data_IF_774415000624
#
_entry.id   IF_774415000624
#
_cell.length_a   1.000
_cell.length_b   1.000
_cell.length_c   1.000
_cell.angle_alpha   90.00
_cell.angle_beta   90.00
_cell.angle_gamma   90.00
#
_symmetry.space_group_name_H-M   'P 1'
#
loop_
_entity.id
_entity.type
_entity.pdbx_description
1 polymer ?
#
# COMPACT_ATOMS: atom_id res chain seq x y z
N UNK A 1 32.07 -54.66 70.31
CA UNK A 1 30.60 -54.85 69.25
C UNK A 1 30.12 -53.55 69.02
N UNK A 2 29.38 -53.79 67.40
CA UNK A 2 28.83 -53.01 66.91
C UNK A 2 27.16 -52.75 66.83
N UNK A 3 26.65 -51.72 67.09
CA UNK A 3 25.40 -51.79 67.05
C UNK A 3 24.43 -51.53 65.62
N UNK A 4 23.64 -52.14 65.13
CA UNK A 4 23.51 -51.96 63.99
C UNK A 4 21.92 -50.55 63.76
N UNK A 5 21.62 -50.58 65.01
CA UNK A 5 20.41 -49.74 65.03
C UNK A 5 20.99 -48.54 65.33
N UNK A 6 21.70 -48.45 66.47
CA UNK A 6 22.54 -46.80 67.17
C UNK A 6 23.96 -46.56 65.92
N UNK A 7 24.06 -47.35 64.78
CA UNK A 7 25.78 -46.82 64.27
C UNK A 7 26.59 -46.65 65.26
N UNK A 8 26.91 -47.72 66.49
CA UNK A 8 28.03 -46.96 67.46
C UNK A 8 28.82 -47.99 67.83
N UNK A 9 30.15 -48.08 68.72
CA UNK A 9 30.91 -49.16 68.94
C UNK A 9 30.60 -48.89 70.31
N UNK A 10 30.21 -50.31 71.08
CA UNK A 10 29.76 -50.26 72.33
C UNK A 10 31.21 -52.01 73.07
N UNK A 11 31.57 -51.19 74.15
CA UNK A 11 32.31 -52.29 75.07
C UNK A 11 31.43 -53.42 75.34
N UNK A 12 32.34 -54.10 76.06
CA UNK A 12 31.11 -55.71 76.63
C UNK A 12 30.33 -55.26 77.55
N UNK A 13 30.22 -54.24 78.24
CA UNK A 13 29.32 -54.03 79.23
C UNK A 13 28.05 -52.92 78.73
N UNK A 14 28.11 -52.57 77.89
CA UNK A 14 27.27 -51.75 77.53
C UNK A 14 26.64 -52.25 76.42
N UNK A 15 26.96 -53.94 75.99
CA UNK A 15 25.89 -54.31 74.84
C UNK A 15 25.26 -55.33 75.27
N UNK A 16 25.43 -55.69 76.68
CA UNK A 16 24.60 -55.88 77.65
C UNK A 16 23.54 -55.23 78.63
N UNK A 17 23.82 -53.75 78.31
CA UNK A 17 22.78 -52.95 79.06
C UNK A 17 21.54 -53.19 78.73
N UNK A 18 20.41 -52.85 79.55
CA UNK A 18 18.91 -52.59 78.75
C UNK A 18 18.58 -51.74 77.95
N UNK A 19 19.51 -51.03 77.40
CA UNK A 19 19.13 -49.43 76.41
C UNK A 19 19.67 -50.59 74.89
N UNK A 20 20.83 -51.38 74.89
CA UNK A 20 20.76 -52.05 73.61
C UNK A 20 20.07 -53.15 73.96
N UNK A 21 20.01 -54.36 74.77
CA UNK A 21 19.72 -55.58 74.88
C UNK A 21 18.56 -56.05 74.03
N UNK A 22 17.66 -55.00 73.20
CA UNK A 22 17.22 -55.29 72.13
C UNK A 22 17.47 -55.00 70.82
N UNK A 23 18.39 -54.36 70.47
CA UNK A 23 19.39 -54.22 69.12
C UNK A 23 20.41 -55.56 68.81
N UNK A 24 20.57 -55.66 67.44
CA UNK A 24 21.42 -56.73 66.65
C UNK A 24 22.67 -56.29 66.76
N UNK A 25 23.38 -57.22 67.99
CA UNK A 25 24.88 -56.94 67.56
C UNK A 25 26.00 -57.62 66.99
N UNK A 26 26.64 -57.15 66.28
CA UNK A 26 27.64 -58.14 65.32
C UNK A 26 28.90 -57.36 66.14
N UNK A 27 30.02 -58.30 65.36
CA UNK A 27 31.28 -58.17 65.41
C UNK A 27 31.40 -57.18 64.93
N UNK A 28 32.80 -56.41 65.30
CA UNK A 28 32.65 -54.96 64.33
C UNK A 28 33.35 -55.10 63.12
N UNK A 29 34.56 -56.51 62.86
CA UNK A 29 34.81 -57.06 61.79
C UNK A 29 33.75 -57.37 60.75
N UNK A 30 32.50 -58.02 61.40
CA UNK A 30 31.24 -58.27 60.34
C UNK A 30 30.32 -56.86 59.93
N UNK A 31 30.49 -55.78 60.61
CA UNK A 31 29.67 -54.89 60.75
C UNK A 31 30.64 -54.19 59.58
N UNK A 32 31.47 -53.73 59.84
CA UNK A 32 32.90 -53.08 58.74
C UNK A 32 32.67 -53.33 57.56
N UNK A 33 32.57 -54.73 57.34
CA UNK A 33 32.60 -55.70 55.81
C UNK A 33 30.99 -55.69 55.22
N UNK A 34 30.20 -55.53 55.92
CA UNK A 34 29.14 -55.15 55.64
C UNK A 34 28.95 -53.56 54.96
N UNK A 35 29.20 -52.44 56.20
CA UNK A 35 29.43 -51.16 55.15
C UNK A 35 30.56 -51.10 54.34
N UNK A 36 31.64 -51.86 53.99
CA UNK A 36 32.63 -51.81 52.79
C UNK A 36 31.61 -52.10 51.63
N UNK A 37 31.01 -53.52 51.75
CA UNK A 37 30.34 -54.25 50.13
C UNK A 37 29.12 -52.89 50.16
N UNK A 38 28.43 -52.24 50.75
CA UNK A 38 27.70 -51.23 50.41
C UNK A 38 28.44 -49.76 49.80
N UNK A 39 29.76 -49.70 50.45
CA UNK A 39 30.16 -48.60 49.83
C UNK A 39 30.90 -49.27 48.40
N UNK A 40 31.04 -50.19 48.16
CA UNK A 40 31.56 -50.94 47.12
C UNK A 40 30.79 -50.83 46.28
N UNK A 41 29.42 -50.97 46.51
CA UNK A 41 28.37 -51.17 45.85
C UNK A 41 27.69 -49.76 45.26
N UNK A 42 27.75 -48.71 46.37
CA UNK A 42 28.08 -47.30 45.70
C UNK A 42 28.63 -46.57 44.60
N UNK A 43 29.84 -46.98 44.53
CA UNK A 43 31.19 -46.71 44.43
C UNK A 43 30.93 -47.53 42.70
N UNK A 44 30.68 -48.50 42.90
CA UNK A 44 29.76 -49.20 41.07
C UNK A 44 29.25 -48.43 40.62
N UNK A 45 27.68 -47.81 41.33
CA UNK A 45 26.61 -47.42 40.28
C UNK A 45 27.54 -45.82 40.31
N UNK A 46 28.32 -45.13 40.95
CA UNK A 46 28.62 -44.00 40.97
C UNK A 46 30.04 -43.94 39.20
N UNK A 47 30.54 -45.19 39.36
CA UNK A 47 31.37 -45.13 38.30
C UNK A 47 30.39 -45.67 37.15
N UNK A 48 29.70 -46.53 37.26
CA UNK A 48 28.88 -46.66 35.92
C UNK A 48 28.28 -44.85 35.29
N UNK A 49 28.06 -44.36 36.10
CA UNK A 49 26.99 -43.21 36.00
C UNK A 49 28.27 -41.74 35.48
N UNK A 50 29.57 -42.07 35.79
CA UNK A 50 30.68 -41.27 35.05
C UNK A 50 30.85 -41.33 34.21
N UNK A 51 30.56 -43.09 33.21
CA UNK A 51 31.06 -43.20 31.82
C UNK A 51 29.73 -42.83 31.08
N UNK A 52 28.10 -43.25 31.25
CA UNK A 52 27.16 -42.56 31.13
C UNK A 52 27.34 -41.38 30.89
N UNK A 53 27.65 -40.09 31.89
CA UNK A 53 27.91 -38.81 31.67
C UNK A 53 28.87 -38.42 30.81
N UNK A 54 29.88 -39.22 30.48
CA UNK A 54 30.94 -39.04 29.35
C UNK A 54 30.54 -39.30 28.68
N UNK A 55 30.34 -40.75 27.84
CA UNK A 55 29.45 -40.67 26.53
C UNK A 55 27.85 -39.47 26.19
N UNK A 56 27.38 -39.08 26.99
CA UNK A 56 26.08 -38.05 27.04
C UNK A 56 27.01 -36.72 26.68
N UNK A 57 28.21 -36.59 27.14
CA UNK A 57 28.93 -35.26 27.21
C UNK A 57 29.80 -34.98 25.70
N UNK A 58 30.11 -35.98 25.10
CA UNK A 58 30.96 -36.43 23.91
C UNK A 58 30.01 -36.13 22.80
N UNK A 59 28.84 -36.75 22.98
CA UNK A 59 27.61 -36.96 22.09
C UNK A 59 26.82 -35.03 21.85
N UNK A 60 27.12 -34.66 23.07
CA UNK A 60 26.65 -33.04 23.00
C UNK A 60 27.78 -31.83 22.50
N UNK A 61 28.85 -32.63 23.01
CA UNK A 61 30.07 -31.83 22.06
C UNK A 61 30.39 -32.47 20.22
N UNK A 62 29.71 -33.00 19.69
CA UNK A 62 29.42 -32.90 18.27
C UNK A 62 28.50 -32.89 17.94
N UNK A 63 27.67 -32.86 18.71
CA UNK A 63 26.07 -32.02 18.63
C UNK A 63 25.98 -30.62 18.32
N UNK A 64 26.97 -30.18 19.37
CA UNK A 64 27.17 -28.39 19.17
C UNK A 64 28.21 -28.12 18.09
N UNK A 65 28.91 -29.15 17.69
CA UNK A 65 29.73 -28.75 16.33
C UNK A 65 29.13 -28.45 14.92
N UNK A 66 27.87 -29.85 15.30
CA UNK A 66 27.54 -29.94 13.80
C UNK A 66 26.07 -29.30 13.85
N UNK A 67 25.55 -28.66 14.85
CA UNK A 67 24.73 -27.36 14.77
C UNK A 67 25.25 -25.90 14.72
N UNK A 68 26.38 -25.57 15.18
CA UNK A 68 27.16 -24.11 14.71
C UNK A 68 27.69 -24.82 12.74
N UNK A 69 27.90 -25.39 12.48
CA UNK A 69 28.39 -25.74 10.95
C UNK A 69 26.71 -25.94 10.41
N UNK A 70 25.89 -26.11 10.66
CA UNK A 70 24.37 -26.40 9.91
C UNK A 70 23.88 -24.80 9.95
N UNK A 71 23.55 -24.11 11.67
CA UNK A 71 23.66 -22.45 11.40
C UNK A 71 24.00 -21.54 10.39
N UNK A 72 25.11 -21.92 10.52
CA UNK A 72 26.20 -20.96 9.18
C UNK A 72 25.80 -21.27 7.50
N UNK A 73 25.59 -22.64 7.41
CA UNK A 73 25.49 -23.22 5.78
C UNK A 73 23.41 -22.61 6.09
N UNK A 74 22.90 -22.72 6.88
CA UNK A 74 21.60 -22.00 6.85
C UNK A 74 21.36 -20.73 6.30
N UNK A 75 22.44 -20.18 7.12
CA UNK A 75 22.51 -18.71 6.85
C UNK A 75 23.00 -18.27 5.46
N UNK A 76 23.95 -19.05 4.76
CA UNK A 76 24.39 -18.91 3.74
C UNK A 76 23.60 -19.16 2.42
N UNK A 77 23.05 -20.31 2.62
CA UNK A 77 21.77 -20.37 1.98
C UNK A 77 20.72 -20.07 1.54
N UNK A 78 20.47 -18.95 2.98
CA UNK A 78 19.23 -17.52 2.65
C UNK A 78 20.00 -16.68 1.90
N UNK A 79 20.66 -16.37 2.36
CA UNK A 79 21.52 -15.05 1.86
C UNK A 79 21.57 -15.27 0.17
N UNK A 80 21.70 -16.81 -0.24
CA UNK A 80 21.84 -16.41 -1.75
C UNK A 80 20.53 -16.56 -2.10
N UNK A 81 19.40 -17.16 -1.74
CA UNK A 81 18.31 -16.81 -1.75
C UNK A 81 17.76 -15.07 -2.34
N UNK A 82 18.06 -14.37 -0.81
CA UNK A 82 17.67 -13.09 -1.40
C UNK A 82 18.38 -12.27 -2.01
N UNK A 83 19.95 -12.67 -2.51
CA UNK A 83 20.53 -12.29 -3.35
C UNK A 83 20.25 -12.29 -4.74
N UNK A 84 19.44 -13.09 -4.79
CA UNK A 84 18.88 -13.50 -6.13
C UNK A 84 17.40 -12.54 -6.67
N UNK A 85 17.15 -12.12 -5.68
CA UNK A 85 16.27 -11.05 -6.04
C UNK A 85 16.42 -9.41 -6.37
N UNK A 86 17.56 -9.10 -5.76
CA UNK A 86 18.20 -7.96 -5.68
C UNK A 86 18.67 -7.49 -7.36
N UNK A 87 19.18 -8.34 -8.35
CA UNK A 87 19.33 -8.19 -9.62
C UNK A 87 17.88 -8.27 -10.30
N UNK A 88 17.15 -9.02 -10.04
CA UNK A 88 15.98 -9.17 -11.02
C UNK A 88 14.64 -7.90 -10.60
N UNK A 89 14.71 -7.36 -9.22
CA UNK A 89 13.85 -6.38 -8.96
C UNK A 89 14.83 -5.00 -9.80
N UNK A 90 16.29 -4.65 -9.71
CA UNK A 90 16.67 -3.64 -9.87
C UNK A 90 16.64 -3.82 -12.00
N UNK A 91 16.80 -4.94 -12.25
CA UNK A 91 16.27 -4.78 -14.26
C UNK A 91 15.22 -4.58 -14.01
N UNK A 92 13.87 -5.16 -13.40
CA UNK A 92 12.73 -4.63 -13.76
C UNK A 92 12.42 -2.56 -13.50
N UNK A 93 12.91 -2.27 -12.46
CA UNK A 93 13.12 -0.80 -12.57
C UNK A 93 13.84 -0.46 -13.80
N UNK A 94 14.33 -0.61 -13.64
CA UNK A 94 15.40 -0.05 -14.96
C UNK A 94 14.38 -0.52 -16.93
N UNK A 95 13.91 -1.45 -16.93
CA UNK A 95 12.63 -1.60 -18.20
C UNK A 95 12.05 -0.59 -17.59
N UNK A 96 11.11 -0.69 -16.95
CA UNK A 96 10.29 0.61 -16.32
C UNK A 96 10.50 1.98 -16.47
N UNK A 97 11.68 1.94 -16.17
CA UNK A 97 12.19 3.70 -16.54
C UNK A 97 12.34 4.09 -17.69
N UNK A 98 13.61 2.95 -18.98
CA UNK A 98 13.06 2.88 -20.19
C UNK A 98 11.79 3.06 -20.99
N UNK A 99 10.98 1.77 -20.31
CA UNK A 99 9.70 1.87 -21.02
C UNK A 99 9.10 3.57 -21.07
N UNK A 100 9.06 4.20 -19.62
CA UNK A 100 8.37 5.62 -20.06
C UNK A 100 9.31 6.13 -20.64
N UNK A 101 10.75 6.42 -20.87
CA UNK A 101 11.03 7.66 -21.69
C UNK A 101 10.85 7.01 -23.03
N UNK A 102 10.80 6.11 -23.37
CA UNK A 102 10.20 5.73 -24.94
C UNK A 102 8.96 6.47 -24.93
N UNK A 103 8.06 5.78 -24.23
CA UNK A 103 6.64 6.19 -24.62
C UNK A 103 6.41 7.65 -24.70
N UNK A 104 7.13 8.63 -23.21
CA UNK A 104 7.25 10.36 -23.57
C UNK A 104 8.08 10.64 -24.96
N UNK A 105 8.83 10.25 -25.70
CA UNK A 105 9.43 10.29 -26.97
C UNK A 105 8.38 9.83 -28.10
N UNK A 106 7.69 9.10 -27.83
CA UNK A 106 6.39 8.82 -28.79
C UNK A 106 5.55 9.74 -28.66
N UNK A 107 4.90 9.81 -27.36
CA UNK A 107 3.72 10.68 -26.96
C UNK A 107 4.02 12.18 -27.27
N UNK A 108 4.68 12.96 -26.93
CA UNK A 108 5.06 14.20 -27.11
C UNK A 108 5.14 14.99 -28.46
N UNK A 109 5.81 14.49 -29.57
CA UNK A 109 5.95 14.67 -30.82
C UNK A 109 4.17 14.26 -31.34
N UNK A 110 3.56 13.70 -30.77
CA UNK A 110 2.08 13.58 -31.13
C UNK A 110 1.57 14.90 -30.83
N UNK A 111 1.42 15.08 -29.28
CA UNK A 111 0.75 16.32 -28.60
C UNK A 111 1.12 17.76 -29.43
N UNK A 112 2.55 17.61 -29.78
CA UNK A 112 3.15 18.65 -30.43
C UNK A 112 2.17 19.23 -31.65
N UNK A 113 2.04 18.09 -32.78
CA UNK A 113 1.84 18.14 -33.97
C UNK A 113 -0.18 17.99 -33.65
N UNK A 114 -0.62 17.54 -32.49
CA UNK A 114 -2.27 17.79 -32.11
C UNK A 114 -1.99 19.41 -31.92
N UNK A 115 -1.61 20.30 -31.58
CA UNK A 115 -1.39 21.60 -30.61
C UNK A 115 -1.26 22.07 -32.15
N UNK A 116 -0.61 22.29 -33.52
CA UNK A 116 -0.39 23.10 -34.17
C UNK A 116 -1.18 22.69 -35.09
N UNK A 117 -2.24 21.61 -35.08
CA UNK A 117 -3.00 20.98 -36.22
C UNK A 117 -4.25 22.11 -35.57
N UNK A 118 -4.51 22.38 -33.87
CA UNK A 118 -5.91 22.74 -33.56
C UNK A 118 -5.53 24.33 -33.55
N UNK A 119 -4.05 24.69 -33.09
CA UNK A 119 -4.10 26.32 -33.82
C UNK A 119 -4.69 26.26 -34.99
N UNK A 120 -4.28 25.81 -35.92
CA UNK A 120 -4.55 25.43 -37.73
C UNK A 120 -6.02 26.05 -37.95
N UNK A 121 -6.92 24.92 -37.16
CA UNK A 121 -8.22 24.81 -37.63
C UNK A 121 -9.07 25.87 -36.66
N UNK A 122 -8.69 26.46 -35.55
CA UNK A 122 -8.97 27.74 -34.75
C UNK A 122 -8.94 28.23 -36.11
N UNK A 123 -7.93 28.95 -36.15
CA UNK A 123 -7.86 29.88 -37.26
C UNK A 123 -8.78 29.77 -38.52
N UNK A 124 -8.89 28.97 -38.99
CA UNK A 124 -9.69 28.81 -40.24
C UNK A 124 -11.20 28.97 -39.49
N UNK A 125 -11.57 28.55 -38.32
CA UNK A 125 -12.64 28.69 -38.24
C UNK A 125 -12.65 29.91 -37.24
N UNK A 126 -12.17 30.96 -37.40
CA UNK A 126 -12.02 32.26 -36.97
C UNK A 126 -12.80 32.98 -38.47
N UNK A 127 -11.78 32.70 -39.54
CA UNK A 127 -11.62 33.50 -40.67
C UNK A 127 -13.15 32.89 -41.37
N UNK A 128 -13.75 32.10 -41.14
CA UNK A 128 -15.14 31.39 -41.84
C UNK A 128 -15.79 32.60 -41.10
N UNK A 129 -16.15 32.47 -39.46
CA UNK A 129 -17.02 33.32 -38.80
C UNK A 129 -16.87 34.47 -39.26
N UNK A 130 -15.72 35.21 -39.73
CA UNK A 130 -15.74 36.48 -40.54
C UNK A 130 -16.09 37.01 -41.66
N UNK A 131 -16.12 35.67 -42.52
CA UNK A 131 -16.76 35.76 -43.76
C UNK A 131 -18.01 35.77 -43.88
N UNK A 132 -19.03 34.83 -43.09
CA UNK A 132 -20.01 34.57 -42.44
C UNK A 132 -20.37 35.81 -42.17
N UNK A 133 -19.95 36.64 -40.98
CA UNK A 133 -19.85 37.64 -40.28
C UNK A 133 -20.53 38.89 -41.53
N UNK A 134 -19.20 38.88 -42.73
CA UNK A 134 -19.11 39.98 -43.34
C UNK A 134 -20.58 39.44 -44.72
N UNK A 135 -21.01 37.97 -44.87
CA UNK A 135 -22.03 37.97 -45.36
C UNK A 135 -22.99 38.56 -45.35
N UNK A 136 -23.52 38.18 -43.72
CA UNK A 136 -24.83 39.13 -42.96
C UNK A 136 -25.05 40.45 -43.05
N UNK A 137 -24.11 41.33 -43.85
CA UNK A 137 -24.13 42.59 -43.64
C UNK A 137 -24.39 43.37 -45.53
N UNK A 138 -24.01 42.38 -46.41
CA UNK A 138 -24.58 42.59 -47.74
C UNK A 138 -25.51 43.28 -48.11
N UNK A 139 -25.80 43.45 -49.09
CA UNK A 139 -27.34 43.64 -49.44
C UNK A 139 -27.89 42.58 -50.28
N UNK A 140 -29.18 42.74 -49.97
CA UNK A 140 -30.07 41.10 -50.06
C UNK A 140 -29.93 40.52 -51.56
N UNK A 141 -29.66 41.34 -52.75
CA UNK A 141 -29.31 40.23 -54.01
C UNK A 141 -27.73 39.82 -53.98
N UNK A 142 -26.75 39.89 -53.44
CA UNK A 142 -25.56 39.88 -53.13
C UNK A 142 -25.62 38.54 -51.89
N UNK A 143 -26.26 38.75 -51.07
CA UNK A 143 -26.32 37.55 -49.97
C UNK A 143 -27.13 36.20 -50.32
N UNK A 144 -28.08 36.68 -51.38
CA UNK A 144 -29.08 35.60 -52.00
C UNK A 144 -27.76 34.86 -52.87
N UNK A 145 -26.86 35.79 -53.82
CA UNK A 145 -26.47 35.27 -55.13
C UNK A 145 -25.16 33.92 -54.72
N UNK A 146 -24.57 34.83 -53.58
CA UNK A 146 -23.61 33.68 -52.76
C UNK A 146 -23.70 32.75 -51.67
N UNK A 147 -24.70 33.15 -50.98
CA UNK A 147 -25.13 32.21 -49.49
C UNK A 147 -24.81 31.03 -49.94
N UNK A 148 -24.91 30.26 -51.34
CA UNK A 148 -25.01 29.20 -50.96
C UNK A 148 -23.56 27.94 -51.34
N UNK A 149 -23.30 29.09 -52.00
CA UNK A 149 -21.26 28.82 -51.86
C UNK A 149 -20.84 28.80 -50.59
N UNK A 150 -21.29 30.04 -49.67
CA UNK A 150 -20.56 30.21 -48.72
C UNK A 150 -20.71 29.44 -47.52
N UNK A 151 -22.38 28.47 -47.72
CA UNK A 151 -22.52 27.30 -46.99
C UNK A 151 -22.28 26.38 -47.03
N UNK A 152 -21.96 25.93 -48.24
CA UNK A 152 -20.86 24.45 -48.68
C UNK A 152 -19.19 25.00 -47.99
N UNK A 153 -18.61 26.04 -48.25
CA UNK A 153 -17.49 25.59 -47.46
C UNK A 153 -17.93 26.26 -45.91
N UNK A 154 -18.49 26.89 -45.21
CA UNK A 154 -18.49 26.83 -43.89
C UNK A 154 -18.76 25.19 -43.79
N UNK A 155 -19.13 24.27 -44.25
CA UNK A 155 -19.64 22.99 -44.16
C UNK A 155 -18.61 22.17 -43.65
N UNK A 156 -17.84 22.45 -45.66
CA UNK A 156 -16.56 21.78 -45.05
C UNK A 156 -15.44 22.06 -44.32
N UNK A 157 -15.54 23.52 -43.73
CA UNK A 157 -15.00 23.98 -42.35
C UNK A 157 -15.07 23.30 -41.38
N UNK A 158 -16.74 22.44 -41.20
CA UNK A 158 -16.58 22.03 -40.17
C UNK A 158 -16.81 20.46 -40.20
N UNK A 159 -16.44 20.12 -41.47
CA UNK A 159 -16.31 18.60 -41.48
C UNK A 159 -14.85 17.94 -40.95
N UNK A 160 -14.74 17.52 -40.46
CA UNK A 160 -13.75 16.39 -39.88
C UNK A 160 -13.01 17.74 -38.85
N UNK A 161 -13.47 17.78 -37.54
CA UNK A 161 -12.72 18.11 -36.32
C UNK A 161 -11.46 17.65 -36.27
N UNK A 162 -10.29 18.04 -35.40
CA UNK A 162 -9.47 17.45 -35.09
C UNK A 162 -9.58 17.18 -33.61
N UNK A 163 -9.26 15.88 -33.06
CA UNK A 163 -9.42 15.30 -31.87
C UNK A 163 -8.94 15.59 -31.11
N UNK A 164 -8.78 16.09 -29.74
CA UNK A 164 -7.08 16.14 -29.09
C UNK A 164 -6.70 14.52 -28.59
N UNK A 165 -5.18 14.55 -28.76
CA UNK A 165 -5.22 13.39 -28.64
C UNK A 165 -4.91 13.15 -26.63
N UNK A 166 -5.17 11.78 -26.53
CA UNK A 166 -5.31 11.25 -25.30
C UNK A 166 -4.14 10.72 -24.21
N UNK A 167 -3.19 11.73 -24.01
CA UNK A 167 -1.82 10.67 -23.39
C UNK A 167 -2.16 10.28 -22.32
N UNK A 168 -1.78 9.11 -22.20
CA UNK A 168 -1.10 7.80 -20.98
C UNK A 168 -0.37 6.91 -20.84
N UNK A 169 0.54 7.19 -19.97
CA UNK A 169 1.54 5.84 -19.78
C UNK A 169 1.25 4.73 -19.40
N UNK A 170 1.18 3.72 -20.44
CA UNK A 170 0.92 2.25 -19.28
C UNK A 170 1.62 2.07 -18.34
N UNK A 171 0.57 1.25 -17.47
CA UNK A 171 0.81 0.87 -16.36
C UNK A 171 2.24 -0.46 -15.96
N UNK A 172 3.23 0.21 -15.28
CA UNK A 172 4.29 -0.48 -15.01
C UNK A 172 3.89 -1.72 -14.14
N UNK A 173 4.08 -2.74 -14.09
CA UNK A 173 3.48 -4.01 -12.93
C UNK A 173 4.39 -3.97 -12.12
N UNK A 174 4.55 -4.06 -10.81
CA UNK A 174 5.79 -3.55 -10.18
C UNK A 174 5.55 -5.04 -9.29
N UNK A 175 6.70 -6.06 -9.69
CA UNK A 175 6.69 -7.51 -8.95
C UNK A 175 6.39 -7.89 -7.38
N UNK A 176 5.15 -8.25 -7.06
CA UNK A 176 4.87 -8.40 -5.30
C UNK A 176 4.57 -6.98 -4.92
N UNK A 177 4.18 -6.00 -5.42
CA UNK A 177 3.61 -4.70 -4.64
C UNK A 177 2.49 -4.72 -4.23
N UNK A 178 1.32 -5.63 -5.00
CA UNK A 178 -0.10 -5.72 -4.15
C UNK A 178 0.26 -6.57 -2.59
N UNK A 179 1.41 -8.11 -3.44
CA UNK A 179 1.47 -8.84 -2.37
C UNK A 179 1.60 -8.44 -1.12
N UNK A 180 3.13 -7.22 -1.10
CA UNK A 180 3.91 -6.72 0.17
C UNK A 180 2.71 -5.85 0.84
N UNK A 181 1.93 -4.97 -0.20
CA UNK A 181 1.23 -4.09 0.90
C UNK A 181 0.29 -4.79 1.95
N UNK A 182 -0.66 -5.78 1.02
CA UNK A 182 -1.31 -7.25 2.05
C UNK A 182 -1.11 -7.30 3.55
N UNK A 183 0.28 -7.06 3.39
CA UNK A 183 0.30 -7.43 4.86
C UNK A 183 0.21 -6.42 5.93
N UNK A 184 0.09 -5.18 5.43
CA UNK A 184 -0.90 -4.39 6.16
C UNK A 184 -2.48 -3.64 5.94
N UNK A 185 -3.32 -5.07 5.40
CA UNK A 185 -4.44 -5.08 5.38
C UNK A 185 -5.20 -4.64 6.20
N UNK A 186 -6.30 -3.50 6.23
CA UNK A 186 -7.23 -3.48 7.25
C UNK A 186 -8.55 -2.94 6.79
N UNK A 187 -9.77 -3.38 7.12
CA UNK A 187 -10.80 -3.39 7.11
C UNK A 187 -11.70 -1.94 7.20
N UNK A 188 -11.97 -0.95 6.38
CA UNK A 188 -12.10 0.34 6.40
C UNK A 188 -13.85 0.22 6.38
N UNK A 189 -14.78 0.16 7.60
CA UNK A 189 -15.87 0.56 7.57
C UNK A 189 -16.44 2.31 7.21
N UNK A 190 -17.45 2.57 6.13
CA UNK A 190 -17.96 3.57 5.50
C UNK A 190 -19.36 3.80 6.55
N UNK A 191 -19.08 5.04 7.44
CA UNK A 191 -20.22 5.99 8.15
C UNK A 191 -20.98 6.53 6.97
N UNK A 192 -21.79 6.47 6.20
CA UNK A 192 -22.91 7.16 5.45
C UNK A 192 -23.07 8.68 6.15
N UNK A 193 -22.80 9.16 6.88
CA UNK A 193 -22.93 10.86 6.59
C UNK A 193 -23.45 11.61 5.57
N UNK A 194 -24.77 10.87 4.95
CA UNK A 194 -25.57 11.74 3.76
C UNK A 194 -25.54 13.61 4.31
N UNK A 195 -24.03 13.85 3.89
CA UNK A 195 -24.43 15.25 3.95
C UNK A 195 -24.86 15.93 2.90
N UNK A 196 -26.45 17.00 2.58
CA UNK A 196 -26.48 18.13 1.67
C UNK A 196 -25.70 19.12 1.34
N UNK A 197 -24.41 18.94 1.78
CA UNK A 197 -23.42 19.80 1.86
C UNK A 197 -22.73 19.55 0.35
N UNK A 198 -22.94 21.18 -0.17
CA UNK A 198 -22.41 21.21 -1.00
C UNK A 198 -20.78 21.26 -1.30
N UNK A 199 -20.12 19.86 -1.37
CA UNK A 199 -18.58 19.73 -1.95
C UNK A 199 -18.66 19.72 -2.86
N UNK A 200 -18.03 20.91 -3.66
CA UNK A 200 -17.91 21.41 -4.67
C UNK A 200 -16.22 20.91 -5.72
N UNK A 201 -16.03 19.59 -5.33
CA UNK A 201 -14.62 19.26 -5.50
C UNK A 201 -14.05 18.91 -6.77
N UNK A 202 -15.18 18.46 -7.52
CA UNK A 202 -15.76 18.29 -8.60
C UNK A 202 -15.61 19.07 -9.73
N UNK A 203 -16.66 20.53 -9.32
CA UNK A 203 -16.89 21.88 -9.76
C UNK A 203 -15.77 22.42 -10.02
N UNK A 204 -15.13 22.85 -8.85
CA UNK A 204 -13.89 23.13 -8.45
C UNK A 204 -12.66 22.84 -8.86
N UNK A 205 -12.82 21.55 -9.15
CA UNK A 205 -11.76 20.83 -10.03
C UNK A 205 -11.71 21.26 -11.85
N UNK A 206 -13.17 20.88 -12.16
CA UNK A 206 -13.46 21.22 -13.71
C UNK A 206 -13.21 22.94 -13.96
N UNK A 207 -13.44 23.57 -12.81
CA UNK A 207 -12.79 25.07 -13.28
C UNK A 207 -11.34 25.47 -12.70
N UNK A 208 -10.85 24.49 -12.51
CA UNK A 208 -9.54 24.71 -12.51
C UNK A 208 -8.92 23.99 -13.74
N UNK A 209 -8.93 22.93 -14.19
CA UNK A 209 -9.13 22.40 -15.13
C UNK A 209 -9.12 23.46 -16.34
N UNK A 210 -10.11 24.08 -16.73
CA UNK A 210 -10.69 25.06 -17.59
C UNK A 210 -10.96 26.60 -17.30
N UNK A 211 -9.87 27.57 -17.90
CA UNK A 211 -10.05 29.10 -17.11
C UNK A 211 -11.53 29.55 -17.32
N UNK A 212 -12.08 30.73 -16.86
CA UNK A 212 -13.38 31.10 -17.23
C UNK A 212 -13.59 31.86 -18.70
N UNK A 213 -12.99 31.33 -19.73
CA UNK A 213 -13.44 32.01 -21.39
C UNK A 213 -15.07 31.64 -21.67
N UNK A 214 -15.56 30.76 -20.94
CA UNK A 214 -16.77 30.55 -21.23
C UNK A 214 -17.88 30.58 -20.22
N UNK A 215 -18.27 31.68 -20.10
CA UNK A 215 -19.38 32.50 -19.34
C UNK A 215 -19.98 32.84 -20.73
N UNK A 216 -20.71 31.50 -21.64
CA UNK A 216 -21.69 31.30 -22.36
C UNK A 216 -22.53 30.45 -22.75
N UNK A 217 -23.29 29.98 -21.75
CA UNK A 217 -23.77 29.00 -21.99
C UNK A 217 -24.65 28.38 -20.45
N UNK A 218 -25.88 28.48 -20.30
CA UNK A 218 -27.15 27.73 -19.73
C UNK A 218 -26.58 26.63 -20.24
N UNK A 219 -25.98 25.92 -19.05
CA UNK A 219 -26.03 24.29 -18.43
C UNK A 219 -27.39 24.28 -17.72
N UNK A 220 -28.51 23.56 -18.92
CA UNK A 220 -29.60 23.04 -17.58
C UNK A 220 -29.96 22.00 -17.13
N UNK A 221 -30.20 21.70 -15.83
CA UNK A 221 -30.65 20.97 -14.95
C UNK A 221 -29.82 19.33 -15.09
N UNK A 222 -29.44 19.28 -14.94
CA UNK A 222 -28.54 18.08 -15.13
C UNK A 222 -27.08 17.30 -14.10
N UNK A 223 -27.49 18.29 -12.54
CA UNK A 223 -25.92 17.97 -11.96
C UNK A 223 -26.22 16.32 -11.15
N UNK A 224 -25.02 15.71 -11.11
CA UNK A 224 -25.09 14.42 -10.57
C UNK A 224 -25.37 14.80 -8.92
N UNK A 225 -25.84 13.72 -8.33
CA UNK A 225 -26.42 13.48 -6.92
C UNK A 225 -24.39 12.84 -6.20
N UNK A 226 -23.97 13.98 -5.45
CA UNK A 226 -23.01 13.38 -4.70
C UNK A 226 -23.00 13.04 -2.95
N UNK A 227 -21.99 12.15 -2.95
CA UNK A 227 -22.11 11.26 -1.80
C UNK A 227 -20.52 11.21 -1.21
N UNK A 228 -20.55 11.73 -0.02
CA UNK A 228 -19.39 11.55 0.91
C UNK A 228 -19.56 10.80 1.77
N UNK A 229 -18.27 10.01 1.42
CA UNK A 229 -18.44 9.00 3.25
C UNK A 229 -16.75 9.13 3.45
N UNK A 230 -16.82 8.84 4.75
CA UNK A 230 -16.11 9.11 5.96
C UNK A 230 -15.59 7.61 6.71
N UNK A 231 -14.48 7.49 6.71
CA UNK A 231 -13.93 5.63 7.28
C UNK A 231 -14.25 5.52 9.00
N UNK A 232 -15.30 4.80 9.47
CA UNK A 232 -14.90 4.86 10.80
C UNK A 232 -13.84 4.73 12.00
N UNK A 233 -12.89 4.25 11.07
CA UNK A 233 -11.46 3.98 11.65
C UNK A 233 -10.73 5.33 11.76
N UNK A 234 -9.91 6.19 12.43
CA UNK A 234 -8.77 7.14 12.24
C UNK A 234 -7.43 6.02 12.41
N UNK A 235 -6.67 7.39 11.84
CA UNK A 235 -5.25 6.41 11.47
C UNK A 235 -4.11 7.85 12.21
N UNK A 236 -3.42 7.22 12.99
CA UNK A 236 -2.36 8.21 14.04
C UNK A 236 -1.45 7.46 13.70
N UNK A 237 -0.95 6.34 13.94
CA UNK A 237 0.58 5.60 13.52
C UNK A 237 0.40 4.80 12.71
N UNK A 238 1.57 4.06 12.08
CA UNK A 238 1.74 2.43 11.62
C UNK A 238 1.49 2.64 10.10
N UNK A 239 1.34 1.85 9.14
CA UNK A 239 1.04 1.45 8.19
C UNK A 239 -0.29 0.33 7.81
N UNK A 240 -1.30 0.99 6.87
CA UNK A 240 -2.32 0.38 6.77
C UNK A 240 -2.58 0.66 5.37
N UNK A 241 -3.22 -0.41 4.61
CA UNK A 241 -3.50 -0.89 3.21
C UNK A 241 -5.29 -0.76 3.07
N UNK A 242 -5.67 -0.57 2.17
CA UNK A 242 -7.02 -1.15 2.20
C UNK A 242 -7.59 -0.70 0.63
N UNK A 243 -8.61 -1.33 0.09
CA UNK A 243 -8.83 -1.50 -1.59
C UNK A 243 -10.37 -0.93 -1.24
N UNK A 244 -10.92 0.05 -2.30
CA UNK A 244 -11.89 0.33 -3.03
C UNK A 244 -12.32 -0.02 -4.21
N UNK A 245 -13.56 -0.63 -4.46
CA UNK A 245 -14.25 -0.64 -5.85
C UNK A 245 -14.33 0.94 -5.81
N UNK A 246 -14.09 1.37 -7.72
CA UNK A 246 -14.34 1.88 -8.80
C UNK A 246 -15.02 1.71 -9.81
N UNK A 247 -16.14 2.64 -9.93
CA UNK A 247 -16.77 2.46 -11.32
C UNK A 247 -15.99 3.45 -12.56
N UNK A 248 -16.78 3.01 -13.67
CA UNK A 248 -15.46 2.89 -15.11
C UNK A 248 -16.24 4.29 -15.78
N UNK A 249 -17.67 4.77 -15.07
CA UNK A 249 -18.43 5.47 -15.77
C UNK A 249 -18.88 7.06 -14.62
N UNK A 250 -18.52 7.24 -13.21
CA UNK A 250 -18.39 7.97 -12.77
C UNK A 250 -17.19 8.94 -12.28
N UNK A 251 -17.56 10.01 -11.51
CA UNK A 251 -16.74 10.69 -11.02
C UNK A 251 -16.61 10.24 -9.79
N UNK A 252 -15.48 9.98 -9.15
CA UNK A 252 -15.00 9.63 -8.04
C UNK A 252 -13.51 10.24 -7.27
N UNK A 253 -13.86 10.02 -5.60
CA UNK A 253 -12.34 11.03 -4.81
C UNK A 253 -12.04 9.53 -3.83
N UNK A 254 -11.19 9.61 -4.27
CA UNK A 254 -10.34 8.16 -2.63
C UNK A 254 -9.29 8.53 -1.89
N UNK A 255 -9.66 8.35 -0.85
CA UNK A 255 -7.86 8.96 -0.44
C UNK A 255 -7.81 9.02 1.08
N UNK A 256 -7.40 9.58 1.78
CA UNK A 256 -7.18 10.61 3.77
C UNK A 256 -7.63 11.95 3.47
N UNK A 257 -8.56 12.27 4.76
CA UNK A 257 -9.06 13.43 5.00
C UNK A 257 -8.51 13.63 6.70
N UNK A 258 -7.51 14.89 7.05
CA UNK A 258 -7.70 14.99 8.48
C UNK A 258 -8.97 14.82 9.47
N UNK A 259 -8.88 14.23 10.55
CA UNK A 259 -9.44 13.62 11.36
C UNK A 259 -10.85 14.68 12.53
N UNK A 260 -9.97 16.15 12.09
CA UNK A 260 -10.25 16.84 13.03
C UNK A 260 -11.68 17.76 12.65
N UNK A 261 -12.01 17.11 11.19
CA UNK A 261 -12.63 18.26 10.45
C UNK A 261 -14.33 17.58 9.89
N UNK A 262 -14.39 16.07 10.53
CA UNK A 262 -16.13 15.66 10.66
C UNK A 262 -16.98 16.30 11.58
N UNK A 263 -15.83 16.56 12.78
CA UNK A 263 -16.94 17.38 13.91
C UNK A 263 -17.46 19.00 14.11
N UNK A 264 -16.99 19.27 12.63
CA UNK A 264 -17.55 20.81 13.46
C UNK A 264 -18.23 21.52 11.67
N UNK A 265 -19.17 21.62 11.84
CA UNK A 265 -20.20 22.58 10.99
C UNK A 265 -19.96 23.03 9.61
N UNK A 266 -19.70 21.65 8.47
CA UNK A 266 -19.69 21.93 7.20
C UNK A 266 -19.33 23.49 6.71
N UNK A 267 -17.93 23.23 7.20
CA UNK A 267 -16.77 24.38 6.94
C UNK A 267 -16.02 23.57 5.68
N UNK A 268 -15.83 24.59 4.49
CA UNK A 268 -14.76 23.98 3.62
C UNK A 268 -13.91 23.11 3.67
N UNK A 269 -13.93 22.58 3.61
CA UNK A 269 -12.71 20.82 3.43
C UNK A 269 -11.50 22.16 2.30
N UNK A 270 -10.36 22.91 3.55
CA UNK A 270 -9.36 23.37 2.55
C UNK A 270 -8.38 21.90 2.30
N UNK A 271 -8.35 22.64 0.95
CA UNK A 271 -7.11 21.61 0.04
C UNK A 271 -6.33 20.88 0.59
N UNK A 272 -5.47 21.81 1.66
CA UNK A 272 -4.52 21.42 2.60
C UNK A 272 -4.53 20.06 3.43
N UNK A 273 -5.77 20.01 3.66
CA UNK A 273 -5.68 18.95 4.57
C UNK A 273 -6.19 17.74 4.10
N UNK A 274 -6.31 17.58 2.65
CA UNK A 274 -6.72 16.38 1.95
C UNK A 274 -5.55 15.80 1.18
N UNK A 275 -5.62 14.45 1.32
CA UNK A 275 -4.59 13.73 0.00
C UNK A 275 -5.76 12.45 -0.84
N UNK A 276 -5.69 13.04 -1.64
CA UNK A 276 -6.96 12.49 -2.55
C UNK A 276 -6.41 12.01 -3.98
N UNK A 277 -7.05 10.95 -4.58
CA UNK A 277 -6.88 10.74 -6.00
C UNK A 277 -7.84 10.51 -6.51
N UNK A 278 -8.56 11.52 -7.27
CA UNK A 278 -9.49 11.94 -8.13
C UNK A 278 -9.83 11.33 -9.45
N UNK A 279 -10.62 10.69 -9.78
CA UNK A 279 -10.90 10.59 -11.63
C UNK A 279 -12.51 11.73 -12.09
N UNK A 280 -12.12 12.42 -13.49
CA UNK A 280 -13.00 13.44 -13.38
C UNK A 280 -13.35 12.88 -15.04
N UNK A 281 -14.71 12.52 -15.50
CA UNK A 281 -15.41 12.86 -16.37
C UNK A 281 -15.09 14.04 -17.17
N UNK A 282 -14.69 13.76 -18.05
CA UNK A 282 -14.66 14.69 -19.28
C UNK A 282 -14.89 14.88 -20.93
N UNK A 283 -16.61 14.96 -20.84
CA UNK A 283 -17.32 14.63 -22.13
C UNK A 283 -17.33 12.80 -22.15
N UNK A 284 -16.46 12.48 -23.33
CA UNK A 284 -16.24 10.91 -23.53
C UNK A 284 -14.97 10.28 -22.49
N UNK A 285 -13.83 11.08 -22.32
CA UNK A 285 -12.85 10.92 -21.72
C UNK A 285 -12.98 11.14 -20.05
N UNK A 286 -11.73 10.90 -19.49
CA UNK A 286 -11.52 10.32 -17.80
C UNK A 286 -10.13 11.33 -17.29
N UNK A 287 -10.16 12.04 -16.63
CA UNK A 287 -8.45 12.59 -16.27
C UNK A 287 -8.45 12.03 -14.27
N UNK A 288 -7.19 11.58 -14.78
CA UNK A 288 -7.18 11.27 -13.07
C UNK A 288 -6.04 12.83 -12.39
N UNK A 289 -6.69 13.11 -11.12
CA UNK A 289 -5.82 14.37 -10.63
C UNK A 289 -5.47 13.95 -9.18
N UNK A 290 -4.58 14.48 -8.44
CA UNK A 290 -4.15 14.29 -6.91
C UNK A 290 -5.01 15.61 -6.44
N UNK A 291 -5.02 15.53 -4.89
CA UNK A 291 -5.28 16.98 -4.01
C UNK A 291 -3.93 16.85 -3.19
N UNK A 292 -3.62 18.71 -3.17
CA UNK A 292 -2.72 18.99 -2.01
C UNK A 292 -1.29 18.34 -2.64
N UNK A 293 -0.62 18.84 -3.56
CA UNK A 293 -1.22 20.32 -4.50
C UNK A 293 -1.88 19.59 -5.80
N UNK A 294 -3.30 20.08 -6.60
CA UNK A 294 -4.11 19.55 -7.51
C UNK A 294 -2.81 19.44 -8.90
N UNK A 295 -2.97 18.13 -9.47
CA UNK A 295 -1.60 17.49 -10.12
C UNK A 295 -2.43 16.70 -10.74
N UNK A 296 -2.43 16.97 -12.67
CA UNK A 296 -2.79 15.61 -13.41
C UNK A 296 -1.96 14.52 -13.31
N UNK A 297 -2.70 13.31 -13.39
CA UNK A 297 -1.84 12.14 -13.64
C UNK A 297 -2.24 11.90 -15.12
N UNK A 298 -1.17 10.67 -15.72
CA UNK A 298 -0.94 10.58 -17.16
C UNK A 298 -0.83 9.37 -17.28
N UNK A 299 -1.81 8.71 -16.56
CA UNK A 299 -1.94 7.28 -16.93
C UNK A 299 -2.77 6.59 -16.56
N UNK A 300 -3.63 5.41 -17.52
CA UNK A 300 -4.38 4.74 -17.61
C UNK A 300 -5.58 4.39 -16.19
N UNK A 301 -6.74 4.87 -16.64
CA UNK A 301 -8.02 4.77 -15.34
C UNK A 301 -8.10 3.31 -14.63
N UNK A 302 -7.57 2.89 -12.99
CA UNK A 302 -7.87 2.01 -12.57
C UNK A 302 -9.14 1.64 -12.57
N UNK A 303 -9.47 0.16 -13.12
CA UNK A 303 -10.99 -0.84 -13.56
C UNK A 303 -11.05 -1.12 -12.25
N UNK A 304 -12.05 -1.43 -11.34
CA UNK A 304 -12.13 -2.76 -10.43
C UNK A 304 -11.72 -1.57 -9.18
N UNK A 305 -10.48 -2.64 -8.46
CA UNK A 305 -9.93 -1.75 -7.75
C UNK A 305 -8.52 -0.87 -7.30
N UNK A 306 -9.47 0.32 -6.68
CA UNK A 306 -7.96 0.96 -6.29
C UNK A 306 -7.46 0.71 -5.22
N UNK A 307 -6.26 0.40 -4.72
CA UNK A 307 -5.53 0.38 -3.56
C UNK A 307 -4.92 1.83 -2.97
N UNK A 308 -4.96 1.99 -1.78
CA UNK A 308 -4.52 2.81 -0.99
C UNK A 308 -4.09 2.66 0.04
N UNK A 309 -2.52 3.20 0.19
CA UNK A 309 -1.69 2.84 1.37
C UNK A 309 -0.98 3.91 1.84
N UNK A 310 -1.22 3.72 3.46
CA UNK A 310 -0.94 4.80 4.16
C UNK A 310 -0.27 4.37 5.18
N UNK A 311 1.54 5.19 4.66
CA UNK A 311 2.40 4.78 5.77
C UNK A 311 2.60 5.94 6.69
N UNK A 312 1.94 6.12 7.73
CA UNK A 312 2.02 7.19 8.00
C UNK A 312 3.48 7.64 9.13
N UNK A 313 4.45 6.36 9.66
CA UNK A 313 5.55 6.55 9.90
C UNK A 313 6.58 7.71 8.87
N UNK A 314 5.94 7.70 7.60
CA UNK A 314 6.82 8.27 6.85
C UNK A 314 5.66 9.45 6.20
N UNK A 315 4.56 9.75 6.95
CA UNK A 315 3.86 10.71 6.14
C UNK A 315 3.65 10.68 5.31
N UNK A 316 3.15 9.56 4.53
CA UNK A 316 2.62 9.32 2.90
C UNK A 316 1.80 8.74 2.65
N UNK A 317 1.15 9.22 1.20
CA UNK A 317 0.01 8.05 1.24
C UNK A 317 0.08 7.73 -0.70
N UNK A 318 0.26 6.37 -0.72
CA UNK A 318 -0.08 6.15 -2.65
C UNK A 318 -1.21 5.35 -2.81
N UNK A 319 -1.79 5.50 -3.82
CA UNK A 319 -2.36 5.06 -4.71
C UNK A 319 -2.10 4.29 -5.44
N UNK A 320 -2.81 2.69 -5.64
CA UNK A 320 -2.36 1.57 -7.03
C UNK A 320 -3.17 1.13 -7.56
N UNK A 321 -2.90 0.86 -8.94
CA UNK A 321 -3.88 0.28 -9.53
C UNK A 321 -3.54 -1.41 -9.00
N UNK A 322 -4.87 -1.71 -8.67
CA UNK A 322 -4.34 -3.14 -7.83
C UNK A 322 -4.48 -4.43 -9.36
N UNK A 323 -5.93 -4.16 -10.29
CA UNK A 323 -5.57 -5.26 -11.18
C UNK A 323 -4.28 -5.19 -11.86
N UNK A 324 -3.47 -4.22 -12.26
CA UNK A 324 -2.18 -3.75 -12.61
C UNK A 324 -0.98 -3.99 -12.05
N UNK A 325 -1.37 -3.86 -10.74
CA UNK A 325 -0.40 -4.07 -9.70
C UNK A 325 1.02 -3.16 -10.44
N UNK A 326 0.77 -1.99 -10.20
CA UNK A 326 1.19 -0.54 -10.62
C UNK A 326 0.79 0.50 -9.59
N UNK A 327 1.53 1.29 -9.32
CA UNK A 327 1.59 2.58 -8.92
C UNK A 327 1.29 3.40 -9.51
N UNK A 328 0.03 4.67 -8.79
CA UNK A 328 -0.38 5.48 -9.74
C UNK A 328 0.23 7.11 -9.28
N UNK A 329 0.20 6.90 -8.31
CA UNK A 329 0.87 8.30 -7.24
C UNK A 329 1.49 7.82 -6.02
N UNK A 330 1.95 8.38 -5.54
CA UNK A 330 2.92 8.55 -4.03
C UNK A 330 2.71 10.21 -4.01
N UNK A 331 2.59 10.52 -2.91
CA UNK A 331 2.92 11.67 -2.27
C UNK A 331 4.29 11.59 -1.34
N UNK A 332 4.77 12.86 -1.78
CA UNK A 332 6.49 12.59 -1.02
C UNK A 332 6.45 12.35 0.79
N UNK A 333 7.52 12.01 1.34
CA UNK A 333 7.90 11.67 2.29
C UNK A 333 7.60 12.53 3.45
N UNK A 334 6.94 12.78 4.71
CA UNK A 334 6.49 14.01 5.51
C UNK A 334 5.41 15.09 4.87
N UNK A 335 4.94 14.55 3.68
CA UNK A 335 3.04 15.03 2.99
C UNK A 335 2.21 15.51 4.43
N UNK A 336 2.03 14.76 5.16
CA UNK A 336 1.29 13.88 6.38
C UNK A 336 2.13 14.17 7.66
N UNK A 337 1.21 14.90 8.68
CA UNK A 337 1.92 14.83 9.63
C UNK A 337 0.64 14.77 11.29
N UNK A 338 -0.60 14.63 10.74
CA UNK A 338 -1.81 14.76 11.40
C UNK A 338 -2.68 13.45 11.24
N UNK A 339 -3.02 13.42 12.00
CA UNK A 339 -4.67 11.78 12.31
C UNK A 339 -5.29 11.86 11.11
N UNK A 340 -5.81 11.00 10.14
CA UNK A 340 -6.44 11.18 9.29
C UNK A 340 -7.77 10.00 9.52
N UNK A 341 -8.51 10.03 8.76
CA UNK A 341 -9.25 8.93 8.29
C UNK A 341 -9.72 8.47 6.93
N UNK A 342 -9.89 7.17 6.27
CA UNK A 342 -10.17 7.20 4.92
C UNK A 342 -11.50 8.06 4.63
N UNK A 343 -11.47 8.64 3.27
CA UNK A 343 -12.69 9.47 2.34
C UNK A 343 -12.70 8.71 1.26
N UNK A 344 -14.03 8.87 0.83
CA UNK A 344 -14.54 8.23 -0.05
C UNK A 344 -15.68 9.89 -0.96
N UNK A 345 -15.48 10.19 -1.99
CA UNK A 345 -16.69 10.60 -2.44
C UNK A 345 -16.60 10.41 -4.53
N UNK A 346 -17.97 10.42 -4.58
CA UNK A 346 -18.42 10.26 -5.78
C UNK A 346 -19.99 10.56 -6.01
N UNK A 347 -20.06 10.61 -7.44
CA UNK A 347 -21.17 11.17 -7.84
C UNK A 347 -22.32 10.20 -9.08
N UNK A 348 -23.55 9.88 -8.59
CA UNK A 348 -23.81 8.88 -9.68
C UNK A 348 -24.72 9.84 -10.31
N UNK A 349 -25.31 9.02 -11.66
CA UNK A 349 -25.99 10.00 -12.31
C UNK A 349 -27.61 9.38 -12.33
#
# INVERSE_FOLDING_TARGET
MFCGTDKSLLCALCSDSQEHGAHKHCPIEVAAEEHREKLLKQMRILWEKIQETQRNLSEEEKTSILWSAYALLRVQMIRVEYRKLHPVLHKEEKQHLERLYKEHQEIFPQLQRSCINMYQKKKHLKEMYQELMEMCHKPDVELLQDLGDIMARSESVLLRMPQPVNPAFTAGPITGLVHRLNRFRVEISFNYEVSNHNISLFEDMRSWMFRPEQKGGSLDSDRPDYFAAWGAQGFSSGKHYWELDVDDSWDWAVGVCKDSQIRKNGTMITSEDIFLLLCVKMGHHFRLLTSSPMLPHYVEKPLGRLGVFLDFDIGSVSFLNVAKNSLIWRYPVGSLNFPVRPFFYTGHR
#
